data_IF_390679829560
#
_entry.id   IF_390679829560
#
_cell.length_a   1.000
_cell.length_b   1.000
_cell.length_c   1.000
_cell.angle_alpha   90.00
_cell.angle_beta   90.00
_cell.angle_gamma   90.00
#
_symmetry.space_group_name_H-M   'P 1'
#
loop_
_entity.id
_entity.type
_entity.pdbx_description
1 polymer ?
#
# COMPACT_ATOMS: atom_id res chain seq x y z
N UNK A 1 -9.34 28.05 15.15
CA UNK A 1 -8.91 26.88 13.46
C UNK A 1 -9.71 26.15 13.77
N UNK A 2 -11.28 25.64 12.74
CA UNK A 2 -11.88 24.54 12.20
C UNK A 2 -11.18 23.05 12.20
N UNK A 3 -12.10 22.33 12.38
CA UNK A 3 -11.35 21.10 12.57
C UNK A 3 -11.17 20.21 10.76
N UNK A 4 -11.77 21.03 10.22
CA UNK A 4 -10.91 20.89 8.49
C UNK A 4 -9.86 21.67 8.68
N UNK A 5 -9.33 22.43 9.04
CA UNK A 5 -8.05 23.09 8.78
C UNK A 5 -7.02 22.32 8.50
N UNK A 6 -7.53 21.54 9.96
CA UNK A 6 -6.52 20.50 10.51
C UNK A 6 -6.32 18.88 9.35
N UNK A 7 -7.76 18.92 8.76
CA UNK A 7 -7.94 17.91 7.65
C UNK A 7 -7.54 18.05 5.79
N UNK A 8 -6.62 19.37 5.78
CA UNK A 8 -6.65 20.12 4.79
C UNK A 8 -5.21 20.27 4.65
N UNK A 9 -5.07 20.98 3.17
CA UNK A 9 -3.34 21.34 2.72
C UNK A 9 -3.50 22.49 2.54
N UNK A 10 -2.49 22.92 2.24
CA UNK A 10 -2.56 24.63 2.22
C UNK A 10 -2.40 25.04 0.87
N UNK A 11 -3.07 26.00 0.31
CA UNK A 11 -2.98 26.56 -1.15
C UNK A 11 -1.55 26.51 -1.65
N UNK A 12 -0.69 26.42 -1.18
CA UNK A 12 0.91 26.07 -2.26
C UNK A 12 1.32 24.80 -1.93
N UNK A 13 0.58 24.15 -1.01
CA UNK A 13 0.83 22.30 -1.20
C UNK A 13 -0.09 21.73 -2.05
N UNK A 14 -1.25 22.64 -2.26
CA UNK A 14 -2.43 22.12 -3.48
C UNK A 14 -1.62 22.33 -5.00
N UNK A 15 -0.97 23.48 -5.11
CA UNK A 15 -0.56 24.12 -6.32
C UNK A 15 0.55 23.29 -6.63
N UNK A 16 1.78 22.79 -5.45
CA UNK A 16 2.29 21.89 -5.90
C UNK A 16 1.78 20.61 -6.31
N UNK A 17 0.90 19.71 -5.41
CA UNK A 17 0.40 18.65 -5.71
C UNK A 17 -0.18 18.27 -7.57
N UNK A 18 -1.22 19.86 -7.93
CA UNK A 18 -1.66 19.71 -8.94
C UNK A 18 -0.94 20.24 -10.32
N UNK A 19 0.38 20.63 -9.93
CA UNK A 19 1.41 21.25 -11.08
C UNK A 19 1.83 19.65 -11.21
N UNK A 20 2.38 18.80 -10.70
CA UNK A 20 2.72 17.21 -10.41
C UNK A 20 1.94 16.71 -11.21
N UNK A 21 1.19 16.62 -11.29
CA UNK A 21 0.29 15.47 -11.88
C UNK A 21 0.38 15.56 -13.70
N UNK A 22 -0.13 13.86 -13.83
CA UNK A 22 -0.10 13.69 -15.65
C UNK A 22 -1.21 13.66 -15.41
N UNK A 23 -1.91 14.82 -16.23
CA UNK A 23 -3.13 14.72 -17.01
C UNK A 23 -3.27 14.17 -18.41
N UNK A 24 -2.09 13.14 -18.62
CA UNK A 24 -2.39 12.22 -19.39
C UNK A 24 -2.77 11.13 -19.01
N UNK A 25 -2.96 10.52 -17.82
CA UNK A 25 -2.62 9.37 -17.37
C UNK A 25 -4.74 9.02 -17.33
N UNK A 26 -4.80 7.31 -17.50
CA UNK A 26 -6.10 7.12 -17.80
C UNK A 26 -7.40 7.09 -16.90
N UNK A 27 -6.71 8.19 -15.64
CA UNK A 27 -7.73 8.01 -14.34
C UNK A 27 -8.34 9.74 -14.84
N UNK A 28 -7.60 10.55 -15.58
CA UNK A 28 -8.18 12.22 -15.63
C UNK A 28 -8.40 12.12 -17.19
N UNK A 29 -7.95 11.45 -18.12
CA UNK A 29 -8.88 10.98 -19.47
C UNK A 29 -10.06 10.29 -19.29
N UNK A 30 -10.40 8.85 -18.73
CA UNK A 30 -11.59 8.71 -18.89
C UNK A 30 -12.70 9.71 -17.85
N UNK A 31 -12.29 10.81 -17.20
CA UNK A 31 -13.33 11.74 -16.88
C UNK A 31 -12.78 13.20 -16.55
N UNK A 32 -12.48 13.20 -18.52
CA UNK A 32 -11.80 14.66 -18.99
C UNK A 32 -12.52 15.63 -18.47
N UNK A 33 -14.07 14.99 -18.82
CA UNK A 33 -15.13 16.38 -18.70
C UNK A 33 -15.13 16.89 -17.83
N UNK A 34 -15.07 16.45 -16.45
CA UNK A 34 -15.18 17.06 -14.75
C UNK A 34 -14.07 17.54 -14.97
N UNK A 35 -12.60 17.11 -15.06
CA UNK A 35 -11.29 18.17 -14.76
C UNK A 35 -10.80 18.61 -15.55
N UNK A 36 -11.57 19.52 -17.20
CA UNK A 36 -11.75 20.35 -17.75
C UNK A 36 -12.74 21.62 -16.88
N UNK A 37 -13.38 21.14 -16.00
CA UNK A 37 -14.27 21.68 -15.58
C UNK A 37 -14.19 22.55 -14.52
N UNK A 38 -13.18 22.48 -14.10
CA UNK A 38 -12.62 22.89 -12.85
C UNK A 38 -11.81 24.35 -13.32
N UNK A 39 -11.27 25.01 -12.25
CA UNK A 39 -11.03 26.01 -12.29
C UNK A 39 -9.21 25.81 -11.35
N UNK A 40 -8.21 25.20 -12.26
CA UNK A 40 -7.45 25.06 -11.74
C UNK A 40 -5.91 26.09 -11.35
N UNK A 41 -6.65 27.64 -11.44
CA UNK A 41 -6.16 28.55 -11.36
C UNK A 41 -6.48 29.20 -10.06
N UNK A 42 -7.34 29.24 -9.47
CA UNK A 42 -8.13 29.95 -8.47
C UNK A 42 -8.77 28.86 -7.52
N UNK A 43 -9.68 27.70 -7.76
CA UNK A 43 -9.90 26.91 -6.61
C UNK A 43 -9.99 25.54 -6.31
N UNK A 44 -8.12 25.32 -6.24
CA UNK A 44 -7.66 23.88 -6.20
C UNK A 44 -8.01 22.81 -5.06
N UNK A 45 -9.08 22.00 -5.61
CA UNK A 45 -9.77 21.12 -4.89
C UNK A 45 -8.78 20.20 -4.13
N UNK A 46 -8.73 19.79 -3.11
CA UNK A 46 -8.72 19.24 -2.48
C UNK A 46 -8.35 17.70 -2.87
N UNK A 47 -7.04 17.35 -2.89
CA UNK A 47 -7.15 15.26 -3.20
C UNK A 47 -7.59 14.87 -2.15
N UNK A 48 -8.70 13.89 -2.00
CA UNK A 48 -8.73 13.13 -0.63
C UNK A 48 -8.66 11.82 -1.15
N UNK A 49 -8.42 11.18 0.01
CA UNK A 49 -8.11 9.58 -0.18
C UNK A 49 -9.20 8.98 0.60
N UNK A 50 -10.17 7.93 0.06
CA UNK A 50 -10.66 7.27 1.37
C UNK A 50 -10.17 5.62 1.16
N UNK A 51 -10.91 5.25 2.48
CA UNK A 51 -9.81 4.49 2.80
C UNK A 51 -10.65 2.97 3.57
N UNK A 52 -11.53 2.48 3.17
CA UNK A 52 -11.45 0.93 3.37
C UNK A 52 -10.54 -0.23 4.42
N UNK A 53 -10.90 -0.19 5.97
CA UNK A 53 -9.97 -1.80 6.19
C UNK A 53 -10.98 -2.41 7.12
N UNK A 54 -10.21 -3.50 7.62
CA UNK A 54 -11.07 -4.22 8.51
C UNK A 54 -10.02 -4.42 10.06
N UNK A 55 -10.85 -3.73 11.37
CA UNK A 55 -10.41 -3.78 12.29
C UNK A 55 -10.32 -4.53 13.19
N UNK A 56 -9.76 -5.52 14.18
CA UNK A 56 -10.03 -6.68 14.98
C UNK A 56 -11.23 -5.92 16.02
N UNK A 57 -12.38 -6.72 16.01
CA UNK A 57 -13.24 -6.05 17.23
C UNK A 57 -13.44 -6.72 18.34
N UNK A 58 -13.82 -8.46 18.12
CA UNK A 58 -13.51 -9.62 19.07
C UNK A 58 -13.06 -10.81 18.17
N UNK A 59 -13.04 -12.04 19.07
CA UNK A 59 -12.21 -12.98 19.13
C UNK A 59 -13.30 -13.49 17.47
N UNK A 60 -14.41 -13.23 17.20
CA UNK A 60 -15.49 -13.92 16.22
C UNK A 60 -15.44 -12.68 15.31
N UNK A 61 -15.54 -11.83 14.92
CA UNK A 61 -16.03 -10.42 14.67
C UNK A 61 -14.81 -9.49 13.71
N UNK A 62 -15.07 -8.63 13.28
CA UNK A 62 -14.20 -7.31 13.16
C UNK A 62 -14.71 -6.12 12.82
N UNK A 63 -14.22 -4.81 12.65
CA UNK A 63 -14.90 -3.80 12.26
C UNK A 63 -14.77 -3.44 10.95
N UNK A 64 -15.92 -3.37 10.33
CA UNK A 64 -15.63 -2.62 8.64
C UNK A 64 -15.23 -1.24 8.75
N UNK A 65 -14.22 -0.67 8.88
CA UNK A 65 -13.90 0.79 9.00
C UNK A 65 -13.74 1.19 7.95
N UNK A 66 -14.46 2.74 7.29
CA UNK A 66 -14.39 3.69 6.48
C UNK A 66 -14.35 4.85 7.00
N UNK A 67 -12.85 5.75 6.18
CA UNK A 67 -12.64 6.67 6.75
C UNK A 67 -11.95 7.50 5.66
N UNK A 68 -11.41 8.83 5.70
CA UNK A 68 -10.90 9.43 4.68
C UNK A 68 -9.85 10.56 5.43
N UNK A 69 -8.50 10.97 4.25
CA UNK A 69 -7.93 11.85 4.81
C UNK A 69 -7.45 13.06 3.59
N UNK A 70 -6.74 14.11 3.81
CA UNK A 70 -6.28 14.52 2.56
C UNK A 70 -4.92 14.01 2.24
N UNK A 71 -4.57 13.91 0.95
CA UNK A 71 -3.52 12.32 0.41
C UNK A 71 -2.22 13.55 0.61
N UNK A 72 -2.41 14.82 0.69
CA UNK A 72 -1.45 15.06 1.08
C UNK A 72 -0.61 16.19 1.74
N UNK A 73 -1.66 16.20 3.03
CA UNK A 73 -1.17 16.30 4.30
C UNK A 73 0.08 15.75 4.89
N UNK A 74 0.86 16.73 5.52
CA UNK A 74 1.96 16.45 5.95
C UNK A 74 2.12 15.70 7.93
N UNK A 75 0.51 15.86 8.36
CA UNK A 75 0.50 15.11 9.84
C UNK A 75 0.05 13.99 9.31
N UNK A 76 0.27 13.22 10.91
CA UNK A 76 0.53 11.46 11.19
C UNK A 76 -1.15 11.41 11.06
N UNK A 77 -1.34 10.36 10.29
CA UNK A 77 -2.80 9.31 9.93
C UNK A 77 -3.47 9.62 11.42
N UNK A 78 -2.73 8.95 12.48
CA UNK A 78 -4.23 9.47 13.26
C UNK A 78 -4.38 10.76 13.75
N UNK A 79 -3.90 12.19 13.44
CA UNK A 79 -4.05 13.40 13.73
C UNK A 79 -4.95 14.20 11.77
N UNK A 80 -4.98 13.54 11.17
CA UNK A 80 -5.51 13.87 9.61
C UNK A 80 -6.82 12.85 9.06
N UNK A 81 -6.78 11.86 10.01
CA UNK A 81 -8.07 11.20 9.51
C UNK A 81 -9.36 10.95 9.99
N UNK A 82 -10.50 11.18 9.04
CA UNK A 82 -11.69 11.23 9.29
C UNK A 82 -12.35 10.27 8.82
N UNK A 83 -13.16 9.32 10.60
CA UNK A 83 -13.81 8.07 10.23
C UNK A 83 -15.22 8.56 10.16
N UNK A 84 -15.82 8.06 8.51
CA UNK A 84 -16.70 8.10 8.54
C UNK A 84 -18.24 7.25 8.80
N UNK A 85 -17.95 6.09 8.88
CA UNK A 85 -18.63 5.21 9.61
C UNK A 85 -17.75 4.18 10.16
N UNK A 86 -18.17 3.21 11.12
CA UNK A 86 -17.18 2.00 11.47
C UNK A 86 -18.23 1.03 11.86
N UNK A 87 -19.17 -0.08 11.20
CA UNK A 87 -19.82 -1.62 11.95
C UNK A 87 -19.00 -2.67 11.94
N UNK A 88 -19.56 -3.25 13.07
CA UNK A 88 -19.04 -4.95 12.77
C UNK A 88 -19.55 -5.58 11.89
N UNK A 89 -18.62 -6.18 11.15
CA UNK A 89 -19.11 -7.08 9.55
C UNK A 89 -20.52 -8.17 10.24
N UNK A 90 -20.94 -8.56 11.54
CA UNK A 90 -21.36 -9.08 11.69
C UNK A 90 -22.97 -8.57 12.15
N UNK A 91 -22.64 -7.15 12.76
CA UNK A 91 -23.91 -6.26 12.83
C UNK A 91 -24.48 -5.47 11.51
N UNK A 92 -23.58 -5.82 10.24
CA UNK A 92 -24.02 -4.77 8.75
C UNK A 92 -24.59 -5.55 8.15
N UNK A 93 -25.97 -5.47 7.35
CA UNK A 93 -26.30 -6.39 6.56
C UNK A 93 -26.06 -5.83 5.24
N UNK A 94 -25.87 -6.06 3.64
CA UNK A 94 -25.83 -5.28 2.55
C UNK A 94 -26.59 -4.26 2.26
N UNK A 95 -27.70 -4.28 2.58
CA UNK A 95 -28.67 -3.27 2.66
C UNK A 95 -28.25 -1.43 3.39
N UNK A 96 -27.76 -2.10 4.56
CA UNK A 96 -27.06 -1.00 5.74
C UNK A 96 -25.73 -0.31 4.96
N UNK A 97 -24.85 -1.05 4.23
CA UNK A 97 -23.76 -0.61 3.75
C UNK A 97 -24.27 0.03 2.29
N UNK A 98 -25.32 -0.02 1.28
CA UNK A 98 -25.68 0.45 0.87
C UNK A 98 -25.75 1.45 0.51
N UNK A 99 -27.29 1.54 1.69
CA UNK A 99 -27.53 3.26 2.45
C UNK A 99 -26.96 4.03 2.98
N UNK A 100 -25.77 3.85 3.63
CA UNK A 100 -24.42 4.46 3.89
C UNK A 100 -23.94 4.50 2.98
N UNK A 101 -23.43 4.18 1.76
CA UNK A 101 -22.43 4.58 0.78
C UNK A 101 -23.35 5.50 0.01
N UNK A 102 -24.64 5.76 -0.41
CA UNK A 102 -25.46 5.99 -1.06
C UNK A 102 -25.16 7.81 -0.42
N UNK A 103 -25.52 7.68 1.14
CA UNK A 103 -25.08 9.10 1.66
C UNK A 103 -24.02 9.59 1.73
N UNK A 104 -22.68 8.59 1.66
CA UNK A 104 -21.37 9.33 1.27
C UNK A 104 -20.80 9.32 -0.01
N UNK A 105 -21.37 8.63 -1.19
CA UNK A 105 -21.31 9.29 -2.18
C UNK A 105 -22.11 11.12 -2.23
N UNK A 106 -23.52 10.71 -1.85
CA UNK A 106 -23.80 12.53 -2.23
C UNK A 106 -23.37 13.46 -1.56
N UNK A 107 -22.62 12.63 -0.56
CA UNK A 107 -21.65 14.01 0.10
C UNK A 107 -20.26 14.13 -0.56
N UNK A 108 -19.92 13.18 -1.26
CA UNK A 108 -18.67 13.51 -2.11
C UNK A 108 -19.03 13.99 -3.16
N UNK A 109 -20.38 14.17 -4.38
CA UNK A 109 -20.47 14.65 -4.89
C UNK A 109 -20.48 16.40 -4.80
N UNK A 110 -21.21 16.65 -3.44
CA UNK A 110 -21.71 17.97 -3.03
C UNK A 110 -20.11 18.45 -2.68
N UNK A 111 -19.27 17.72 -2.11
CA UNK A 111 -17.77 18.35 -2.22
C UNK A 111 -16.85 18.39 -3.67
N UNK A 112 -17.55 17.33 -4.38
CA UNK A 112 -16.73 17.45 -5.76
C UNK A 112 -17.36 18.85 -6.81
N UNK A 113 -18.45 19.22 -6.39
CA UNK A 113 -19.02 20.36 -6.84
C UNK A 113 -19.09 21.85 -6.16
N UNK A 114 -18.51 21.67 -4.77
CA UNK A 114 -18.30 22.66 -4.17
C UNK A 114 -19.68 23.49 -3.34
N UNK A 115 -20.38 22.50 -3.48
CA UNK A 115 -21.97 23.17 -3.07
C UNK A 115 -23.05 22.16 -2.42
N UNK A 116 -23.75 23.05 -1.19
CA UNK A 116 -24.62 21.78 -0.41
C UNK A 116 -26.05 23.11 -0.54
N UNK A 117 -26.79 22.40 -1.04
CA UNK A 117 -28.19 23.30 -1.10
C UNK A 117 -27.83 25.04 -1.53
N UNK A 118 -27.71 26.13 -0.68
CA UNK A 118 -27.10 27.34 -0.98
C UNK A 118 -25.78 27.55 -0.55
N UNK A 119 -25.27 26.55 0.36
CA UNK A 119 -23.95 26.71 0.50
C UNK A 119 -22.54 26.41 -0.25
N UNK A 120 -21.92 27.32 0.01
CA UNK A 120 -20.73 26.99 -0.87
C UNK A 120 -19.62 26.66 -0.14
N UNK A 121 -18.82 25.53 -1.08
CA UNK A 121 -18.16 24.34 -0.27
C UNK A 121 -17.17 24.45 -0.59
N UNK A 122 -15.53 24.11 -0.20
CA UNK A 122 -14.63 24.15 -0.61
C UNK A 122 -14.30 22.94 -1.63
N UNK A 123 -13.55 22.70 -2.89
CA UNK A 123 -14.29 21.46 -3.65
C UNK A 123 -12.84 20.75 -3.38
N UNK A 124 -13.57 19.89 -3.62
CA UNK A 124 -12.59 18.49 -3.19
C UNK A 124 -12.94 16.88 -3.63
N UNK A 125 -12.04 16.30 -4.16
CA UNK A 125 -12.39 15.10 -4.96
C UNK A 125 -11.25 13.89 -5.03
N UNK A 126 -12.44 12.51 -5.11
CA UNK A 126 -11.65 11.67 -4.63
C UNK A 126 -10.61 11.12 -5.60
N UNK A 127 -9.46 11.70 -5.05
CA UNK A 127 -8.01 11.08 -5.53
C UNK A 127 -7.55 9.48 -5.62
N UNK A 128 -7.83 8.49 -4.54
CA UNK A 128 -7.76 7.09 -4.58
C UNK A 128 -8.60 6.34 -3.77
N UNK A 129 -9.35 5.76 -3.86
CA UNK A 129 -9.93 4.38 -3.04
C UNK A 129 -8.99 3.54 -2.75
N UNK A 130 -8.33 3.69 -1.58
CA UNK A 130 -7.89 2.43 -0.97
C UNK A 130 -7.90 1.26 0.04
N UNK A 131 -7.76 0.66 -0.07
CA UNK A 131 -7.62 -0.81 0.85
C UNK A 131 -7.42 -1.66 0.53
N UNK A 132 -7.65 -3.46 1.57
CA UNK A 132 -6.60 -4.34 1.26
C UNK A 132 -7.45 -4.95 -0.15
N UNK A 133 -6.83 -6.19 -0.16
CA UNK A 133 -7.59 -6.98 -1.14
C UNK A 133 -8.86 -7.81 -0.37
N UNK A 134 -8.72 -8.00 -0.01
CA UNK A 134 -9.76 -8.37 1.24
C UNK A 134 -11.64 -7.98 1.00
N UNK A 135 -11.22 -6.71 1.43
CA UNK A 135 -11.95 -5.29 1.59
C UNK A 135 -12.43 -5.19 0.21
N UNK A 136 -11.17 -4.84 -0.95
CA UNK A 136 -12.07 -4.88 -2.39
C UNK A 136 -12.97 -6.11 -2.74
N UNK A 137 -12.82 -7.22 -2.68
CA UNK A 137 -13.16 -8.34 -2.58
C UNK A 137 -14.75 -7.92 -2.28
N UNK A 138 -14.81 -7.85 -0.59
CA UNK A 138 -16.11 -7.94 -0.65
C UNK A 138 -17.11 -6.59 -0.72
N UNK A 139 -16.75 -5.51 -0.83
CA UNK A 139 -17.10 -4.10 -1.04
C UNK A 139 -17.25 -3.73 -2.66
N UNK A 140 -16.79 -4.41 -3.77
CA UNK A 140 -16.50 -3.99 -5.30
C UNK A 140 -16.29 -5.26 -6.06
N UNK A 141 -16.52 -6.34 -5.44
CA UNK A 141 -16.74 -8.05 -6.42
C UNK A 141 -15.29 -7.98 -6.85
N UNK A 142 -13.77 -7.80 -6.33
CA UNK A 142 -13.21 -8.09 -6.79
C UNK A 142 -12.37 -9.50 -6.51
N UNK A 143 -12.17 -10.43 -7.46
CA UNK A 143 -11.46 -11.80 -7.09
C UNK A 143 -10.41 -11.70 -5.63
N UNK A 144 -10.77 -12.81 -5.30
CA UNK A 144 -9.90 -12.92 -4.36
C UNK A 144 -8.44 -13.43 -4.17
N UNK A 145 -7.82 -13.47 -3.63
CA UNK A 145 -6.09 -14.43 -3.63
C UNK A 145 -6.14 -15.60 -3.94
N UNK A 146 -7.15 -16.20 -4.02
CA UNK A 146 -6.87 -17.41 -3.83
C UNK A 146 -7.78 -17.85 -5.38
N UNK A 147 -8.62 -16.72 -6.29
CA UNK A 147 -9.30 -16.96 -7.29
C UNK A 147 -7.99 -17.46 -8.36
N UNK A 148 -9.00 -18.33 -8.84
CA UNK A 148 -8.21 -18.73 -10.35
C UNK A 148 -7.65 -17.33 -11.20
N UNK A 149 -8.28 -16.73 -11.59
CA UNK A 149 -8.40 -14.91 -12.04
C UNK A 149 -7.99 -13.84 -11.17
N UNK A 150 -6.40 -13.82 -10.13
CA UNK A 150 -6.91 -13.35 -8.84
C UNK A 150 -6.68 -11.49 -9.09
N UNK A 151 -6.33 -11.17 -10.46
CA UNK A 151 -6.14 -9.98 -10.66
C UNK A 151 -6.97 -9.28 -11.27
N UNK A 152 -7.76 -7.94 -10.75
CA UNK A 152 -8.44 -7.26 -11.25
C UNK A 152 -8.44 -6.39 -12.43
N UNK A 153 -6.79 -6.38 -12.62
CA UNK A 153 -6.41 -5.14 -13.85
C UNK A 153 -6.46 -6.35 -14.79
N UNK A 154 -5.45 -7.33 -14.38
CA UNK A 154 -5.46 -8.11 -15.83
C UNK A 154 -6.19 -9.86 -16.22
N UNK A 155 -5.85 -10.35 -16.98
CA UNK A 155 -6.02 -11.97 -17.64
C UNK A 155 -5.07 -12.74 -16.91
N UNK A 156 -4.30 -12.41 -16.00
CA UNK A 156 -3.48 -13.29 -15.63
C UNK A 156 -4.39 -14.76 -14.51
N UNK A 157 -4.35 -15.56 -14.84
CA UNK A 157 -4.46 -17.27 -14.08
C UNK A 157 -3.67 -17.86 -13.00
N UNK A 158 -4.50 -18.16 -12.11
CA UNK A 158 -4.06 -18.88 -11.02
C UNK A 158 -4.06 -20.47 -11.17
N UNK A 159 -4.05 -20.89 -12.50
CA UNK A 159 -4.88 -22.32 -12.59
C UNK A 159 -3.37 -23.42 -12.64
N UNK A 160 -4.12 -24.18 -11.54
CA UNK A 160 -2.64 -24.98 -11.44
C UNK A 160 -2.90 -26.41 -12.74
N UNK A 161 -3.49 -26.58 -13.69
CA UNK A 161 -3.63 -27.09 -14.55
C UNK A 161 -3.05 -26.41 -15.78
N UNK A 162 -1.36 -27.02 -16.36
CA UNK A 162 -0.56 -26.35 -16.94
C UNK A 162 -1.78 -26.28 -18.23
N UNK A 163 -2.82 -27.59 -19.20
CA UNK A 163 -3.40 -27.09 -20.32
C UNK A 163 -4.25 -26.31 -20.03
N UNK A 164 -4.77 -25.73 -18.94
CA UNK A 164 -5.86 -24.87 -18.95
C UNK A 164 -5.33 -23.59 -18.77
N UNK A 165 -3.98 -23.01 -18.18
CA UNK A 165 -3.05 -22.22 -18.04
C UNK A 165 -2.70 -21.51 -19.54
N UNK A 166 -3.18 -20.12 -19.53
CA UNK A 166 -3.31 -19.47 -21.02
C UNK A 166 -1.96 -18.39 -20.18
N UNK A 167 -1.91 -17.95 -19.27
CA UNK A 167 -1.36 -16.67 -18.89
C UNK A 167 -1.23 -16.57 -17.78
N UNK A 168 -0.23 -17.64 -16.98
CA UNK A 168 -0.07 -17.81 -15.23
C UNK A 168 0.47 -16.91 -14.44
N UNK A 169 0.08 -16.17 -13.20
CA UNK A 169 0.56 -14.91 -12.75
C UNK A 169 2.04 -15.06 -12.43
N UNK A 170 2.28 -16.26 -12.04
CA UNK A 170 3.95 -16.47 -11.94
C UNK A 170 4.84 -16.06 -12.93
N UNK A 171 4.52 -15.94 -14.27
CA UNK A 171 4.86 -15.96 -15.54
C UNK A 171 5.25 -14.66 -15.20
N UNK A 172 6.72 -13.92 -14.57
CA UNK A 172 7.51 -12.83 -14.38
C UNK A 172 8.27 -12.04 -15.52
N UNK A 173 8.54 -13.16 -16.79
CA UNK A 173 9.52 -12.48 -17.51
C UNK A 173 8.80 -11.32 -18.43
N UNK A 174 9.68 -10.36 -19.32
CA UNK A 174 9.20 -9.62 -19.55
C UNK A 174 7.69 -9.43 -21.11
N UNK A 175 8.14 -10.78 -21.36
CA UNK A 175 7.51 -11.42 -22.53
C UNK A 175 5.83 -11.87 -22.64
N UNK A 176 5.40 -12.06 -20.65
CA UNK A 176 4.34 -13.02 -20.03
C UNK A 176 3.09 -12.42 -20.75
N UNK A 177 2.18 -13.40 -20.75
CA UNK A 177 0.89 -13.04 -22.03
C UNK A 177 0.60 -12.64 -20.81
N UNK A 178 -0.34 -12.28 -19.35
CA UNK A 178 -0.95 -11.74 -18.82
C UNK A 178 -0.66 -10.09 -18.86
N UNK A 179 0.69 -9.99 -19.58
CA UNK A 179 0.91 -8.39 -19.74
C UNK A 179 0.36 -7.69 -20.75
N UNK A 180 -0.32 -8.12 -21.82
CA UNK A 180 -0.90 -8.04 -23.15
C UNK A 180 -2.63 -8.19 -22.72
N UNK A 181 -3.33 -8.79 -21.74
CA UNK A 181 -4.26 -8.97 -21.20
C UNK A 181 -5.25 -8.04 -20.28
N UNK A 182 -4.84 -6.90 -20.57
CA UNK A 182 -5.71 -6.03 -19.69
C UNK A 182 -7.16 -5.93 -19.75
N UNK A 183 -7.67 -6.12 -18.52
CA UNK A 183 -9.54 -6.24 -18.62
C UNK A 183 -9.92 -4.62 -18.58
N UNK A 184 -10.86 -4.71 -19.34
CA UNK A 184 -11.69 -3.52 -19.66
C UNK A 184 -11.99 -2.78 -18.47
N UNK A 185 -11.91 -1.74 -17.67
CA UNK A 185 -12.41 -1.13 -16.31
C UNK A 185 -13.85 -1.00 -16.75
N UNK A 186 -14.52 -1.03 -17.69
CA UNK A 186 -15.68 -0.77 -17.95
C UNK A 186 -16.47 -1.95 -17.75
N UNK A 187 -16.28 -3.29 -18.11
CA UNK A 187 -17.19 -4.19 -17.51
C UNK A 187 -16.65 -4.69 -16.11
N UNK A 188 -16.33 -4.38 -14.65
CA UNK A 188 -16.31 -4.77 -13.85
C UNK A 188 -17.63 -4.31 -13.26
N UNK A 189 -18.21 -5.13 -11.93
CA UNK A 189 -19.33 -5.11 -11.10
C UNK A 189 -19.46 -3.64 -10.59
N UNK A 190 -18.40 -3.11 -10.24
CA UNK A 190 -17.91 -2.13 -9.57
C UNK A 190 -18.97 -0.69 -9.97
N UNK A 191 -19.04 -0.48 -11.55
CA UNK A 191 -20.24 0.37 -11.95
C UNK A 191 -21.38 0.71 -11.02
N UNK A 192 -21.75 -0.71 -10.86
CA UNK A 192 -22.90 -0.52 -9.96
C UNK A 192 -22.80 0.28 -8.22
N UNK A 193 -21.84 0.49 -7.57
CA UNK A 193 -21.39 1.13 -6.73
C UNK A 193 -21.57 2.44 -6.40
N UNK A 194 -21.95 2.75 -5.34
CA UNK A 194 -23.03 4.07 -5.15
C UNK A 194 -21.49 5.50 -5.17
N UNK A 195 -20.45 5.18 -5.44
CA UNK A 195 -19.45 5.75 -5.03
C UNK A 195 -18.73 6.26 -6.82
N UNK A 196 -19.35 5.96 -7.87
CA UNK A 196 -19.84 5.82 -9.35
C UNK A 196 -20.23 7.16 -9.67
N UNK A 197 -21.30 7.05 -9.10
CA UNK A 197 -21.85 8.71 -9.07
C UNK A 197 -21.29 9.49 -8.81
N UNK A 198 -19.91 9.81 -7.87
CA UNK A 198 -18.93 10.69 -7.93
C UNK A 198 -18.55 11.38 -9.10
N UNK A 199 -17.71 12.51 -8.56
CA UNK A 199 -17.76 13.23 -10.09
C UNK A 199 -15.98 13.02 -10.23
N UNK A 200 -14.93 12.52 -10.66
CA UNK A 200 -14.03 11.64 -10.94
C UNK A 200 -13.55 10.77 -10.68
N UNK A 201 -14.68 9.71 -9.90
CA UNK A 201 -14.43 8.60 -9.59
C UNK A 201 -14.01 7.91 -10.80
N UNK A 202 -13.33 7.09 -11.37
CA UNK A 202 -13.58 5.86 -11.80
C UNK A 202 -12.43 4.67 -11.52
N UNK A 203 -12.36 3.70 -12.53
CA UNK A 203 -11.43 2.57 -11.49
C UNK A 203 -10.32 2.31 -11.39
N UNK A 204 -9.57 3.56 -11.98
CA UNK A 204 -8.48 4.20 -11.75
C UNK A 204 -7.99 4.41 -10.91
N UNK A 205 -9.20 5.56 -9.96
CA UNK A 205 -8.97 5.91 -8.81
C UNK A 205 -8.88 4.72 -7.66
N UNK A 206 -9.54 3.40 -7.97
CA UNK A 206 -9.24 2.39 -6.95
C UNK A 206 -7.79 1.68 -7.22
N UNK A 207 -7.17 2.28 -6.02
CA UNK A 207 -5.56 0.86 -5.34
C UNK A 207 -5.41 0.31 -4.19
N UNK A 208 -4.84 -1.01 -4.31
CA UNK A 208 -4.01 -1.53 -3.64
C UNK A 208 -3.42 -0.64 -2.50
N UNK A 209 -3.71 -1.31 -1.39
CA UNK A 209 -3.04 -0.20 -0.43
C UNK A 209 -1.64 -1.05 -0.56
N UNK A 210 -0.66 0.04 -0.14
CA UNK A 210 1.06 0.03 -0.39
C UNK A 210 1.47 -0.50 1.15
N UNK A 211 0.41 -0.51 2.10
CA UNK A 211 1.62 -1.26 2.82
C UNK A 211 0.92 -3.01 2.88
N UNK A 212 -0.12 -3.33 2.65
CA UNK A 212 -0.39 -4.77 1.58
C UNK A 212 -0.23 -5.38 0.94
N UNK A 213 0.84 -4.69 -0.17
CA UNK A 213 1.35 -4.99 -1.55
C UNK A 213 2.94 -4.84 -1.21
N UNK A 214 3.62 -3.92 -0.49
CA UNK A 214 5.10 -3.76 -0.73
C UNK A 214 5.42 -4.38 0.52
N UNK A 215 4.74 -3.84 2.04
CA UNK A 215 5.64 -3.98 3.16
C UNK A 215 5.37 -5.29 3.85
N UNK A 216 3.95 -5.58 3.73
CA UNK A 216 3.92 -7.31 3.96
C UNK A 216 3.66 -7.89 2.96
N UNK A 217 3.55 -7.47 1.65
CA UNK A 217 3.75 -8.69 0.28
C UNK A 217 5.19 -8.87 -0.18
N UNK A 218 5.88 -7.86 -1.17
CA UNK A 218 6.99 -8.38 -1.80
C UNK A 218 7.98 -8.57 -0.63
N UNK A 219 8.11 -7.56 0.26
CA UNK A 219 9.57 -7.06 0.90
C UNK A 219 9.40 -8.32 1.94
N UNK A 220 8.10 -8.42 2.29
CA UNK A 220 8.09 -9.84 3.66
C UNK A 220 8.86 -10.89 3.29
N UNK A 221 8.01 -11.27 1.46
CA UNK A 221 9.10 -12.34 0.89
C UNK A 221 10.41 -12.40 0.72
N UNK A 222 11.01 -11.39 0.17
CA UNK A 222 12.28 -11.06 0.01
C UNK A 222 12.78 -11.12 1.13
N UNK A 223 13.16 -10.80 2.50
CA UNK A 223 13.14 -10.85 3.93
C UNK A 223 13.05 -11.90 4.60
N UNK A 224 11.90 -12.88 4.39
CA UNK A 224 11.85 -13.85 4.68
C UNK A 224 12.57 -15.09 4.28
N UNK A 225 13.20 -15.08 2.66
CA UNK A 225 13.80 -16.11 2.09
C UNK A 225 14.87 -15.28 1.98
N UNK A 226 15.71 -14.37 2.28
CA UNK A 226 17.35 -14.01 2.60
C UNK A 226 17.22 -14.69 4.21
N UNK A 227 16.51 -14.34 5.02
CA UNK A 227 16.61 -14.74 6.37
C UNK A 227 16.74 -16.26 6.45
N UNK A 228 15.45 -16.64 5.89
CA UNK A 228 16.09 -18.10 5.58
C UNK A 228 17.16 -19.10 5.01
N UNK A 229 17.74 -18.67 4.02
CA UNK A 229 19.09 -18.90 3.65
C UNK A 229 19.81 -18.95 4.39
N UNK A 230 20.10 -17.57 4.94
CA UNK A 230 21.19 -17.37 5.85
C UNK A 230 21.28 -18.24 7.01
N UNK A 231 20.25 -18.72 7.68
CA UNK A 231 20.34 -19.47 8.64
C UNK A 231 20.24 -20.86 8.18
N UNK A 232 19.63 -21.78 7.04
CA UNK A 232 19.98 -23.01 6.63
C UNK A 232 21.78 -23.10 6.53
N UNK A 233 21.65 -22.00 5.40
CA UNK A 233 23.04 -22.57 4.51
C UNK A 233 23.78 -21.96 4.73
N UNK A 234 24.18 -20.59 5.65
CA UNK A 234 25.09 -19.81 5.89
C UNK A 234 25.98 -20.05 7.49
N UNK A 235 24.99 -20.16 8.37
CA UNK A 235 24.79 -20.12 10.12
C UNK A 235 25.02 -21.78 10.11
N UNK A 236 26.06 -21.93 11.42
CA UNK A 236 26.87 -23.08 11.35
C UNK A 236 25.71 -23.56 12.72
N UNK A 237 25.14 -25.20 12.55
CA UNK A 237 24.16 -25.67 13.92
C UNK A 237 23.35 -26.04 13.52
N UNK A 238 22.19 -25.85 14.62
CA UNK A 238 21.22 -26.32 14.14
C UNK A 238 20.28 -25.11 13.56
N UNK A 239 19.12 -25.07 13.48
CA UNK A 239 18.19 -24.07 12.89
C UNK A 239 17.99 -22.93 14.61
N UNK A 240 17.96 -23.74 15.72
CA UNK A 240 17.28 -23.11 16.62
C UNK A 240 18.93 -22.41 17.21
N UNK A 241 19.97 -22.53 17.14
CA UNK A 241 21.33 -22.03 17.06
C UNK A 241 21.88 -20.99 16.22
N UNK A 242 21.65 -21.10 14.34
CA UNK A 242 21.97 -20.26 13.60
C UNK A 242 20.54 -19.15 13.96
N UNK A 243 19.48 -19.15 14.42
CA UNK A 243 18.50 -18.09 14.55
C UNK A 243 18.81 -17.53 15.82
N UNK A 244 19.76 -17.95 16.78
CA UNK A 244 20.32 -17.10 17.98
C UNK A 244 21.17 -16.40 17.69
N UNK A 245 21.97 -16.93 16.47
CA UNK A 245 23.27 -16.51 16.32
C UNK A 245 22.45 -14.87 15.01
N UNK A 246 21.53 -15.42 13.85
CA UNK A 246 20.98 -14.20 13.32
C UNK A 246 20.21 -13.24 13.98
N UNK A 247 19.65 -13.18 15.17
CA UNK A 247 19.13 -12.27 16.21
C UNK A 247 20.30 -11.41 17.05
N UNK A 248 21.29 -12.23 17.30
CA UNK A 248 22.45 -11.08 17.63
C UNK A 248 22.75 -10.50 16.84
N UNK A 249 23.22 -10.92 15.53
CA UNK A 249 24.02 -9.99 13.94
C UNK A 249 22.90 -8.93 14.13
N UNK A 250 21.13 -9.15 13.78
CA UNK A 250 20.36 -7.85 13.64
C UNK A 250 20.50 -7.05 14.71
N UNK A 251 20.65 -7.41 16.51
CA UNK A 251 20.90 -6.74 17.65
C UNK A 251 21.99 -5.65 17.04
N UNK A 252 23.08 -6.27 16.69
CA UNK A 252 24.59 -5.69 16.52
C UNK A 252 24.39 -4.56 15.39
N UNK A 253 24.04 -4.68 14.18
CA UNK A 253 23.44 -4.13 13.07
C UNK A 253 22.83 -3.00 13.69
N UNK A 254 21.75 -2.94 14.42
CA UNK A 254 20.75 -2.48 14.93
C UNK A 254 21.46 -0.74 15.78
N UNK A 255 22.69 -2.01 16.69
CA UNK A 255 22.95 -0.49 17.19
C UNK A 255 24.24 0.28 16.73
N UNK A 256 24.78 -0.81 15.72
CA UNK A 256 25.71 0.12 14.90
C UNK A 256 25.30 1.53 13.89
N UNK A 257 23.91 1.03 13.37
CA UNK A 257 23.34 1.99 12.74
C UNK A 257 22.46 3.28 13.64
N UNK A 258 23.01 3.20 15.38
CA UNK A 258 22.33 3.76 16.10
C UNK A 258 20.78 4.25 16.06
N UNK A 259 20.23 2.49 15.85
CA UNK A 259 18.91 2.25 15.80
C UNK A 259 18.33 2.53 16.99
N UNK A 260 17.18 3.35 17.36
CA UNK A 260 16.72 3.57 18.90
C UNK A 260 15.71 2.06 19.04
N UNK A 261 16.01 1.90 20.47
CA UNK A 261 15.45 0.62 21.04
C UNK A 261 14.05 0.54 20.46
N UNK A 262 13.06 1.36 20.83
CA UNK A 262 11.75 1.32 20.34
C UNK A 262 11.54 0.91 19.20
N UNK A 263 12.21 1.44 18.03
CA UNK A 263 12.04 1.01 16.55
C UNK A 263 13.07 0.38 16.19
N UNK A 264 13.85 -1.08 16.74
CA UNK A 264 14.82 -2.27 16.60
C UNK A 264 13.70 -3.49 16.45
N UNK A 265 14.43 -4.13 15.42
CA UNK A 265 13.55 -4.99 15.08
C UNK A 265 13.14 -6.19 16.30
N UNK A 266 12.46 -6.69 16.78
CA UNK A 266 12.13 -7.35 17.97
C UNK A 266 13.24 -8.52 17.85
N UNK A 267 13.10 -9.56 19.13
CA UNK A 267 13.72 -10.62 18.45
C UNK A 267 12.50 -11.80 17.72
N UNK A 268 13.48 -12.56 16.31
CA UNK A 268 13.21 -13.33 15.88
C UNK A 268 12.76 -14.52 16.37
N UNK A 269 11.14 -15.31 15.94
CA UNK A 269 10.92 -16.61 16.05
C UNK A 269 11.26 -17.26 14.85
N UNK A 270 10.93 -18.68 15.33
CA UNK A 270 11.09 -19.74 13.68
C UNK A 270 9.58 -19.41 13.07
N UNK A 271 8.38 -19.01 13.59
CA UNK A 271 7.26 -18.74 12.96
C UNK A 271 7.19 -17.23 12.50
N UNK A 272 8.11 -16.48 12.65
CA UNK A 272 8.31 -15.15 12.24
C UNK A 272 8.71 -14.87 10.94
N UNK A 273 9.76 -16.25 10.72
CA UNK A 273 10.12 -16.75 9.07
C UNK A 273 9.84 -17.77 8.37
N UNK A 274 9.20 -19.13 8.94
CA UNK A 274 9.33 -20.43 8.40
C UNK A 274 7.83 -20.24 8.48
N UNK A 275 6.62 -20.63 7.75
CA UNK A 275 5.68 -21.07 7.58
C UNK A 275 5.47 -22.45 7.25
N UNK A 276 4.37 -23.50 8.01
CA UNK A 276 4.56 -25.12 7.73
C UNK A 276 4.22 -25.25 6.29
N UNK A 277 2.94 -24.63 5.52
CA UNK A 277 2.97 -24.42 4.27
C UNK A 277 3.27 -23.19 3.83
N UNK A 278 4.30 -23.36 2.44
CA UNK A 278 4.83 -22.45 2.28
C UNK A 278 6.36 -21.91 2.14
N UNK A 279 6.70 -20.96 1.62
CA UNK A 279 7.47 -20.25 1.05
C UNK A 279 8.17 -19.45 2.54
N UNK A 280 9.29 -19.59 2.76
CA UNK A 280 9.65 -18.24 4.02
C UNK A 280 8.82 -16.75 3.90
N UNK A 281 8.64 -16.29 5.08
CA UNK A 281 8.19 -14.74 4.58
C UNK A 281 7.80 -14.84 6.22
N UNK A 282 8.65 -13.05 5.73
CA UNK A 282 8.59 -12.47 7.70
C UNK A 282 7.34 -11.66 7.83
N UNK A 283 6.82 -12.49 9.07
CA UNK A 283 5.11 -12.17 9.52
C UNK A 283 5.35 -10.84 10.66
N UNK A 284 4.51 -10.61 10.55
CA UNK A 284 4.22 -9.58 11.79
C UNK A 284 5.46 -8.56 11.91
N UNK A 285 6.25 -8.04 11.31
CA UNK A 285 7.25 -6.91 11.39
C UNK A 285 7.02 -6.00 9.47
N UNK A 286 6.17 -5.22 9.84
CA UNK A 286 6.59 -4.07 8.76
C UNK A 286 7.73 -3.81 8.47
N UNK A 287 7.87 -3.72 6.68
CA UNK A 287 9.42 -3.64 6.20
C UNK A 287 9.87 -1.66 6.40
N UNK A 288 9.32 -1.03 7.48
CA UNK A 288 9.78 0.26 8.37
C UNK A 288 11.04 0.54 8.76
N UNK A 289 11.43 -0.82 9.89
CA UNK A 289 12.69 -0.63 10.47
C UNK A 289 13.31 -0.82 9.00
N UNK A 290 13.20 -1.79 8.42
CA UNK A 290 14.26 -2.31 6.89
C UNK A 290 14.79 -0.62 6.40
N UNK A 291 13.57 -0.08 6.40
CA UNK A 291 14.15 0.99 5.13
C UNK A 291 14.52 2.62 6.29
N UNK A 292 14.89 2.71 7.20
CA UNK A 292 15.48 3.50 8.16
C UNK A 292 16.90 3.50 7.86
N UNK A 293 17.86 1.77 7.69
CA UNK A 293 18.97 1.62 7.18
C UNK A 293 19.54 3.03 5.82
N UNK A 294 18.72 2.81 5.18
CA UNK A 294 18.73 3.55 3.60
C UNK A 294 18.68 4.87 3.89
N UNK A 295 17.91 5.23 4.29
CA UNK A 295 17.69 7.04 4.31
C UNK A 295 18.49 7.34 5.36
N UNK A 296 19.26 7.32 6.25
CA UNK A 296 20.12 8.02 7.19
C UNK A 296 21.51 7.51 6.19
N UNK A 297 21.92 6.56 5.50
CA UNK A 297 22.82 6.17 4.58
C UNK A 297 22.91 7.40 3.52
N UNK A 298 21.83 7.79 2.85
CA UNK A 298 21.46 8.52 2.04
C UNK A 298 21.79 10.07 2.03
N UNK A 299 21.65 10.31 3.84
CA UNK A 299 21.73 11.56 4.01
C UNK A 299 23.58 11.90 4.55
N UNK A 300 23.65 10.57 5.48
CA UNK A 300 25.20 10.56 5.72
C UNK A 300 26.43 10.56 4.43
N UNK A 301 25.89 9.68 3.38
CA UNK A 301 26.12 9.58 1.97
C UNK A 301 26.54 11.23 1.07
N UNK A 302 25.25 11.75 1.67
CA UNK A 302 25.49 13.24 0.72
C UNK A 302 26.11 14.44 1.48
N UNK A 303 26.42 14.27 2.12
CA UNK A 303 27.05 14.84 3.37
C UNK A 303 28.21 14.46 3.33
N UNK A 304 29.13 13.23 2.73
CA UNK A 304 29.94 13.31 2.58
C UNK A 304 30.96 12.90 0.93
N UNK A 305 29.46 13.08 0.26
CA UNK A 305 30.26 13.04 -1.16
C UNK A 305 29.87 14.55 -2.13
N UNK A 306 30.49 15.61 -1.92
CA UNK A 306 30.55 16.87 -3.19
C UNK A 306 31.05 16.33 -4.22
N UNK A 307 30.76 15.12 -4.85
CA UNK A 307 31.32 14.58 -6.04
C UNK A 307 30.03 14.16 -6.59
N UNK A 308 30.12 14.15 -8.34
CA UNK A 308 29.16 13.60 -9.17
C UNK A 308 28.13 12.61 -8.88
N UNK A 309 26.83 12.54 -9.10
CA UNK A 309 26.12 11.27 -8.04
C UNK A 309 26.36 9.87 -8.89
N UNK A 310 27.07 9.28 -8.19
CA UNK A 310 27.00 7.92 -8.58
C UNK A 310 25.91 7.39 -8.28
N UNK A 311 25.22 6.14 -9.06
CA UNK A 311 23.84 5.91 -9.11
C UNK A 311 24.00 4.87 -7.79
N UNK A 312 23.36 4.61 -7.16
CA UNK A 312 23.47 4.08 -5.30
C UNK A 312 22.40 2.81 -6.02
N UNK A 313 23.84 1.64 -6.54
CA UNK A 313 22.93 0.12 -6.89
C UNK A 313 23.25 -0.26 -5.24
N UNK A 314 22.16 -1.32 -5.21
CA UNK A 314 22.00 -1.99 -4.10
C UNK A 314 23.30 -3.26 -4.25
N UNK A 315 23.78 -3.41 -2.94
CA UNK A 315 24.65 -4.56 -3.02
C UNK A 315 23.93 -5.74 -3.30
N UNK A 316 25.09 -6.10 -3.81
CA UNK A 316 24.65 -7.78 -4.40
C UNK A 316 24.57 -8.66 -3.15
N UNK A 317 23.69 -10.12 -3.80
CA UNK A 317 24.13 -11.30 -2.53
C UNK A 317 25.57 -11.17 -2.59
N UNK A 318 26.40 -11.51 -3.37
CA UNK A 318 27.42 -11.62 -3.61
C UNK A 318 28.57 -10.20 -2.28
N UNK A 319 28.19 -9.24 -2.23
CA UNK A 319 28.38 -8.10 -1.59
C UNK A 319 28.38 -8.27 -0.08
N UNK A 320 27.07 -9.09 0.12
CA UNK A 320 26.23 -8.86 1.45
C UNK A 320 27.21 -9.97 2.55
N UNK A 321 27.19 -10.82 1.36
CA UNK A 321 27.50 -12.52 1.86
C UNK A 321 29.22 -11.85 2.12
N UNK A 322 29.73 -11.33 1.34
CA UNK A 322 31.50 -11.14 1.66
C UNK A 322 31.44 -10.13 2.71
N UNK A 323 30.85 -8.99 2.69
CA UNK A 323 30.49 -8.35 4.26
C UNK A 323 30.23 -9.14 5.29
N UNK A 324 29.68 -10.26 5.39
CA UNK A 324 29.28 -11.13 6.27
C UNK A 324 30.41 -11.87 6.37
N UNK A 325 31.07 -12.60 5.59
CA UNK A 325 32.73 -13.31 5.47
C UNK A 325 33.72 -12.55 6.30
N UNK A 326 33.81 -11.29 6.13
CA UNK A 326 34.86 -10.30 6.47
C UNK A 326 34.35 -10.00 8.17
N UNK A 327 33.34 -10.31 8.33
CA UNK A 327 33.38 -10.19 9.70
C UNK A 327 33.62 -11.45 10.61
N UNK A 328 33.15 -12.65 10.18
CA UNK A 328 34.01 -13.90 10.50
C UNK A 328 35.71 -13.80 10.38
N UNK A 329 36.17 -13.11 10.31
CA UNK A 329 37.78 -12.70 10.32
C UNK A 329 38.51 -12.30 11.51
N UNK A 330 37.26 -11.71 12.39
CA UNK A 330 37.69 -11.09 13.29
C UNK A 330 37.24 -11.32 14.42
N UNK A 331 37.04 -12.91 14.85
CA UNK A 331 36.69 -13.66 15.99
C UNK A 331 37.93 -14.34 16.03
#
# INVERSE_FOLDING_TARGET
>A
SGLLESLTASPGDLRKFWSQQRWDSKQFRRKATFFDSLDWEHDLPIPWVLHGDAAPYSEVDSLQVLSFRCMITSKKVACSEFLLAVMPKQGADQNTWAKLWDEIADSFVKLAIGKSGKASLRKGIIMSITGDLEWFSAEFGWPTASSNYPCPFCGADNLFDEAKSVAPFTDMRATAAWRGMLRDPDETQMKKHALWRVPGVSFWTVKLDLLHMADLGVSSHIYGNLLNDIIVEELPGSWESSLVAMNRLIANISQDLDVPSGQRLPKLNKTDIVTPKGYPVLKHIKGTPFRWGSRRNRQTLQQKQKGPAQACTMPSRRDVLQHLRSLRMGV
#
